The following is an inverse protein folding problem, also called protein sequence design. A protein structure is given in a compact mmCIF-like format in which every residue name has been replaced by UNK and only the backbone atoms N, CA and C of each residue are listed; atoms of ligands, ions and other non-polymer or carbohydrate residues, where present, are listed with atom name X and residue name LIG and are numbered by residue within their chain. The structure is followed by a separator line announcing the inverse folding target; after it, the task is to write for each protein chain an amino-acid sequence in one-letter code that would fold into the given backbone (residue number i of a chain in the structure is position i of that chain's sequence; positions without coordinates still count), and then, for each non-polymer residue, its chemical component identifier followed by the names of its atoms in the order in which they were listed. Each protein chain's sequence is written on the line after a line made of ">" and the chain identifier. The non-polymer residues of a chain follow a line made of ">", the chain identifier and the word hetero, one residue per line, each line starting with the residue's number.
data_IF_690695029025
#
_entry.id   IF_690695029025
#
_cell.length_a   1.000
_cell.length_b   1.000
_cell.length_c   1.000
_cell.angle_alpha   90.00
_cell.angle_beta   90.00
_cell.angle_gamma   90.00
#
_symmetry.space_group_name_H-M   'P 1'
#
loop_
_entity.id
_entity.type
_entity.pdbx_description
1 polymer ?
#
# COMPACT_ATOMS: atom_id res chain seq x y z
N UNK A 1 60.88 33.21 -3.22
CA UNK A 1 60.68 33.70 -2.27
C UNK A 1 59.89 32.90 -1.25
N UNK A 2 60.11 32.82 -0.35
CA UNK A 2 60.34 33.05 1.11
C UNK A 2 59.17 33.25 1.76
N UNK A 3 59.13 33.05 3.38
CA UNK A 3 60.24 32.26 4.08
C UNK A 3 58.64 31.41 5.32
N UNK A 4 59.11 29.85 5.15
CA UNK A 4 60.09 29.73 6.05
C UNK A 4 59.04 29.28 7.51
N UNK A 5 58.70 28.47 8.37
CA UNK A 5 58.31 27.44 9.74
C UNK A 5 59.24 28.12 11.22
N UNK A 6 58.87 27.62 12.07
CA UNK A 6 57.56 26.50 12.44
C UNK A 6 57.53 27.01 14.28
N UNK A 7 57.08 25.95 14.78
CA UNK A 7 57.07 25.78 16.33
C UNK A 7 55.84 24.60 16.57
N UNK A 8 56.05 23.72 17.41
CA UNK A 8 56.89 23.42 18.47
C UNK A 8 56.90 23.98 20.24
N UNK A 9 56.70 23.10 21.21
CA UNK A 9 56.29 22.14 21.95
C UNK A 9 55.97 22.28 23.70
N UNK A 10 56.45 21.01 24.55
CA UNK A 10 55.94 19.99 24.72
C UNK A 10 54.86 19.31 26.10
N UNK A 11 54.92 17.93 26.09
CA UNK A 11 54.53 17.43 27.27
C UNK A 11 54.33 17.73 28.33
N UNK A 12 53.11 17.30 29.53
CA UNK A 12 53.64 16.54 30.55
C UNK A 12 52.34 15.74 30.86
N UNK A 13 52.44 14.44 31.10
CA UNK A 13 52.75 14.04 32.26
C UNK A 13 52.62 14.45 33.71
N UNK A 14 51.79 13.42 34.06
CA UNK A 14 51.14 13.42 35.45
C UNK A 14 50.41 11.71 35.94
N UNK A 15 51.76 11.00 36.72
CA UNK A 15 51.13 9.22 36.75
C UNK A 15 51.41 9.21 38.72
N UNK A 16 50.37 8.66 39.02
CA UNK A 16 50.34 8.28 40.16
C UNK A 16 50.19 6.43 40.59
N UNK A 17 50.77 6.11 41.82
CA UNK A 17 51.10 5.00 41.63
C UNK A 17 49.94 3.59 41.95
N UNK A 18 49.74 2.39 41.43
CA UNK A 18 49.86 1.18 42.03
C UNK A 18 49.05 0.98 43.61
N UNK A 19 48.24 0.08 43.50
CA UNK A 19 47.62 -0.86 44.88
C UNK A 19 47.39 -2.42 43.84
N UNK A 20 47.54 -3.43 44.48
CA UNK A 20 46.49 -4.86 43.82
C UNK A 20 46.58 -5.76 44.76
N UNK A 21 45.34 -6.24 44.85
CA UNK A 21 44.96 -7.47 45.38
C UNK A 21 44.61 -8.69 44.28
N UNK A 22 44.76 -9.58 44.53
CA UNK A 22 44.41 -10.79 43.93
C UNK A 22 42.95 -11.63 44.12
N UNK A 23 42.61 -12.26 43.46
CA UNK A 23 41.02 -13.13 43.48
C UNK A 23 40.64 -13.92 44.79
N UNK A 24 39.49 -13.98 45.29
CA UNK A 24 39.45 -14.76 46.27
C UNK A 24 37.70 -15.48 44.98
N UNK A 25 37.81 -16.69 45.45
CA UNK A 25 36.88 -17.80 44.36
C UNK A 25 36.11 -18.56 45.67
N UNK A 26 34.63 -19.23 44.84
CA UNK A 26 33.95 -20.10 45.28
C UNK A 26 33.02 -19.42 46.48
N UNK A 27 31.55 -19.56 46.68
CA UNK A 27 30.63 -19.52 47.34
C UNK A 27 29.48 -20.03 46.27
N UNK A 28 29.25 -21.21 46.96
CA UNK A 28 28.15 -21.90 45.91
C UNK A 28 26.37 -21.66 46.49
N UNK A 29 26.15 -20.84 46.25
CA UNK A 29 24.48 -20.33 46.16
C UNK A 29 23.09 -20.62 45.31
N UNK A 30 22.88 -22.10 45.87
CA UNK A 30 21.92 -22.52 45.10
C UNK A 30 20.95 -22.24 45.28
N UNK A 31 20.17 -20.90 44.22
CA UNK A 31 19.29 -20.33 44.13
C UNK A 31 18.08 -20.77 43.66
N UNK A 32 17.33 -21.54 44.30
CA UNK A 32 15.73 -21.66 43.81
C UNK A 32 15.19 -20.62 43.95
N UNK A 33 15.17 -20.61 42.49
CA UNK A 33 14.09 -19.69 41.65
C UNK A 33 13.41 -20.43 41.14
N UNK A 34 11.70 -20.13 42.00
CA UNK A 34 10.80 -20.47 40.83
C UNK A 34 10.52 -19.95 39.43
N UNK A 35 9.82 -20.64 38.45
CA UNK A 35 10.14 -20.31 36.89
C UNK A 35 8.61 -19.04 36.95
N UNK A 36 8.63 -18.06 37.18
CA UNK A 36 7.69 -17.05 37.12
C UNK A 36 8.12 -16.60 35.76
N UNK A 37 7.36 -17.83 35.01
CA UNK A 37 6.34 -17.28 33.94
C UNK A 37 4.85 -16.65 34.55
N UNK A 38 4.70 -15.44 34.56
CA UNK A 38 3.98 -15.51 33.06
C UNK A 38 4.75 -14.49 31.73
N UNK A 39 4.61 -15.35 30.60
CA UNK A 39 5.39 -14.72 29.48
C UNK A 39 3.70 -13.88 29.38
N UNK A 40 4.09 -12.67 29.02
CA UNK A 40 3.00 -11.89 28.73
C UNK A 40 2.87 -11.54 27.28
N UNK A 41 2.19 -12.73 26.67
CA UNK A 41 1.83 -12.89 25.24
C UNK A 41 1.07 -11.59 25.13
N UNK A 42 1.82 -10.64 24.56
CA UNK A 42 1.60 -9.15 23.83
C UNK A 42 0.61 -10.21 22.96
N UNK A 43 -0.56 -9.94 22.73
CA UNK A 43 -1.59 -10.62 21.84
C UNK A 43 -1.49 -9.30 20.95
N UNK A 44 -0.56 -9.51 19.61
CA UNK A 44 -0.64 -8.70 18.69
C UNK A 44 -1.68 -8.25 18.33
N UNK A 45 -1.95 -7.33 18.39
CA UNK A 45 -3.62 -6.67 18.29
C UNK A 45 -3.82 -6.83 16.21
N UNK A 46 -4.67 -7.47 15.52
CA UNK A 46 -4.36 -7.76 14.79
C UNK A 46 -4.79 -6.42 13.75
N UNK A 47 -3.78 -6.28 13.09
CA UNK A 47 -4.29 -5.18 12.02
C UNK A 47 -5.58 -5.16 11.69
N UNK A 48 -6.52 -3.97 11.45
CA UNK A 48 -7.76 -4.01 10.97
C UNK A 48 -7.25 -4.63 9.66
N UNK A 49 -7.91 -5.12 8.40
CA UNK A 49 -7.88 -5.63 7.14
C UNK A 49 -7.68 -4.35 6.40
N UNK A 50 -7.10 -4.54 5.06
CA UNK A 50 -6.70 -3.27 4.42
C UNK A 50 -8.34 -3.39 3.39
N UNK A 51 -9.20 -2.08 3.57
CA UNK A 51 -10.03 -1.44 3.13
C UNK A 51 -9.77 -0.52 1.86
N UNK A 52 -10.89 -0.48 0.90
CA UNK A 52 -10.70 0.96 0.00
C UNK A 52 -12.22 1.12 -0.11
N UNK A 53 -12.85 2.44 -0.64
CA UNK A 53 -13.86 3.09 -1.02
C UNK A 53 -13.52 3.18 -2.54
N UNK A 54 -14.59 3.09 -2.97
CA UNK A 54 -14.53 2.62 -4.66
C UNK A 54 -15.90 1.84 -5.39
N UNK A 55 -16.12 2.05 -6.62
CA UNK A 55 -16.53 2.57 -7.62
C UNK A 55 -15.96 0.45 -7.94
N UNK A 56 -16.94 -0.60 -7.90
CA UNK A 56 -16.53 -1.28 -8.98
C UNK A 56 -16.88 -1.42 -10.43
N UNK A 57 -15.90 -1.49 -11.15
CA UNK A 57 -16.09 -1.55 -12.54
C UNK A 57 -17.04 -2.45 -13.37
N UNK A 58 -18.08 -2.22 -13.89
CA UNK A 58 -19.11 -3.44 -14.13
C UNK A 58 -18.23 -2.76 -15.46
N UNK A 59 -19.61 -4.22 -16.52
CA UNK A 59 -19.59 -4.46 -18.06
C UNK A 59 -19.91 -3.54 -18.76
N UNK A 60 -21.33 -2.66 -17.99
CA UNK A 60 -21.95 -1.44 -19.08
C UNK A 60 -21.10 -0.33 -19.16
N UNK A 61 -20.45 -0.35 -17.56
CA UNK A 61 -19.96 1.12 -17.69
C UNK A 61 -18.09 1.22 -18.18
N UNK A 62 -18.07 -0.33 -18.64
CA UNK A 62 -16.47 -0.15 -19.24
C UNK A 62 -16.84 -0.34 -20.73
N UNK A 63 -18.16 -0.56 -21.35
CA UNK A 63 -18.60 -0.63 -22.44
C UNK A 63 -19.08 0.73 -23.00
N UNK A 64 -19.80 1.42 -22.09
CA UNK A 64 -19.61 2.64 -22.48
C UNK A 64 -18.54 3.73 -22.81
N UNK A 65 -17.46 3.51 -21.80
CA UNK A 65 -16.03 4.11 -21.62
C UNK A 65 -15.26 4.01 -22.82
N UNK A 66 -15.41 2.62 -23.45
CA UNK A 66 -14.72 1.84 -24.75
C UNK A 66 -15.41 2.86 -25.87
N UNK A 67 -16.64 2.89 -26.25
CA UNK A 67 -17.44 3.76 -26.78
C UNK A 67 -16.88 5.20 -27.07
N UNK A 68 -17.10 5.52 -26.13
CA UNK A 68 -16.62 7.26 -26.12
C UNK A 68 -15.00 7.64 -26.05
N UNK A 69 -14.27 6.65 -25.47
CA UNK A 69 -12.62 7.19 -25.49
C UNK A 69 -12.00 6.61 -26.63
N UNK A 70 -12.35 5.28 -27.05
CA UNK A 70 -11.92 4.35 -28.73
C UNK A 70 -12.48 4.54 -29.31
N UNK A 71 -12.03 3.43 -30.61
CA UNK A 71 -12.60 3.13 -31.71
C UNK A 71 -13.58 1.96 -31.69
N UNK A 72 -14.63 2.04 -32.71
CA UNK A 72 -15.31 1.13 -32.66
C UNK A 72 -14.60 -0.13 -32.61
N UNK A 73 -15.51 -1.43 -32.38
CA UNK A 73 -15.28 -2.83 -32.03
C UNK A 73 -14.99 -2.94 -33.73
N UNK A 74 -14.02 -3.50 -34.12
CA UNK A 74 -13.38 -3.98 -35.60
C UNK A 74 -14.56 -5.09 -35.92
N UNK A 75 -14.87 -4.49 -37.56
CA UNK A 75 -15.91 -4.81 -38.42
C UNK A 75 -15.56 -6.51 -38.95
N UNK A 76 -16.69 -7.04 -39.19
CA UNK A 76 -16.62 -8.89 -39.77
C UNK A 76 -15.87 -9.35 -38.70
N UNK A 77 -15.90 -9.43 -37.51
CA UNK A 77 -15.20 -10.51 -36.50
C UNK A 77 -16.50 -11.25 -36.26
N UNK A 78 -16.72 -12.58 -35.85
CA UNK A 78 -17.54 -13.82 -35.89
C UNK A 78 -17.84 -13.24 -34.61
N UNK A 79 -18.70 -13.70 -33.77
CA UNK A 79 -19.25 -13.88 -31.99
C UNK A 79 -18.17 -13.96 -31.27
N UNK A 80 -17.50 -15.29 -31.38
CA UNK A 80 -16.43 -16.02 -30.58
C UNK A 80 -15.63 -15.11 -30.43
N UNK A 81 -14.67 -14.55 -31.78
CA UNK A 81 -13.96 -13.96 -32.62
C UNK A 81 -14.33 -12.47 -31.37
N UNK A 82 -15.79 -11.75 -31.27
CA UNK A 82 -15.94 -10.83 -30.66
C UNK A 82 -15.67 -10.58 -28.92
N UNK A 83 -16.05 -11.60 -28.60
CA UNK A 83 -16.28 -12.00 -27.09
C UNK A 83 -14.73 -12.35 -26.75
N UNK A 84 -13.60 -13.11 -27.33
CA UNK A 84 -12.48 -13.17 -27.44
C UNK A 84 -11.76 -11.47 -27.30
N UNK A 85 -12.15 -10.65 -28.32
CA UNK A 85 -11.61 -9.49 -28.46
C UNK A 85 -12.03 -8.56 -27.51
N UNK A 86 -13.49 -8.88 -26.92
CA UNK A 86 -13.68 -8.00 -25.97
C UNK A 86 -13.27 -8.09 -24.25
N UNK A 87 -13.21 -9.86 -23.90
CA UNK A 87 -12.13 -9.93 -22.68
C UNK A 87 -11.47 -9.95 -22.70
N UNK A 88 -10.41 -9.34 -24.13
CA UNK A 88 -8.78 -8.99 -23.99
C UNK A 88 -9.53 -7.35 -23.90
N UNK A 89 -9.84 -6.68 -23.98
CA UNK A 89 -10.35 -5.17 -24.14
C UNK A 89 -10.76 -4.84 -22.60
N UNK A 90 -11.86 -5.76 -21.92
CA UNK A 90 -11.84 -5.18 -20.62
C UNK A 90 -10.65 -5.57 -19.30
N UNK A 91 -9.68 -6.53 -19.84
CA UNK A 91 -8.80 -6.89 -19.16
C UNK A 91 -7.67 -5.39 -19.35
N UNK A 92 -7.89 -4.68 -20.44
CA UNK A 92 -6.86 -3.61 -20.61
C UNK A 92 -7.65 -1.92 -19.69
N UNK A 93 -9.19 -2.28 -20.21
CA UNK A 93 -9.51 -1.21 -19.93
C UNK A 93 -9.67 -1.21 -17.79
N UNK A 94 -9.56 -2.51 -17.34
CA UNK A 94 -9.17 -2.83 -16.01
C UNK A 94 -7.64 -1.79 -15.25
N UNK A 95 -6.89 -1.73 -16.54
CA UNK A 95 -5.67 -0.74 -16.05
C UNK A 95 -6.18 0.54 -16.31
N UNK A 96 -6.79 0.96 -17.79
CA UNK A 96 -7.18 2.36 -18.14
C UNK A 96 -8.10 3.11 -17.67
N UNK A 97 -9.36 2.39 -17.11
CA UNK A 97 -9.97 3.61 -15.92
C UNK A 97 -9.50 3.57 -14.60
N UNK A 98 -8.76 3.01 -14.28
CA UNK A 98 -8.62 3.55 -12.71
C UNK A 98 -6.92 4.33 -12.84
N UNK A 99 -6.74 4.07 -14.03
CA UNK A 99 -5.30 5.09 -14.48
C UNK A 99 -5.95 6.17 -14.78
N UNK A 100 -6.66 6.79 -15.54
CA UNK A 100 -7.25 8.22 -15.65
C UNK A 100 -8.07 8.66 -14.84
N UNK A 101 -8.80 7.42 -13.89
CA UNK A 101 -9.42 8.38 -13.02
C UNK A 101 -8.54 8.55 -12.24
N UNK A 102 -7.40 8.42 -10.94
CA UNK A 102 -5.98 8.60 -10.53
C UNK A 102 -5.84 10.12 -10.66
N UNK A 103 -5.14 10.02 -12.49
CA UNK A 103 -4.45 11.23 -13.13
C UNK A 103 -5.55 12.21 -12.77
N UNK A 104 -6.87 12.40 -13.35
CA UNK A 104 -8.04 13.27 -13.47
C UNK A 104 -8.66 14.08 -12.11
N UNK A 105 -8.17 13.37 -10.88
CA UNK A 105 -9.14 13.43 -9.74
C UNK A 105 -8.52 13.34 -8.65
N UNK A 106 -7.25 13.03 -8.82
CA UNK A 106 -6.14 12.85 -7.86
C UNK A 106 -6.07 11.59 -6.74
N UNK A 107 -6.94 10.68 -7.38
CA UNK A 107 -7.23 9.65 -6.60
C UNK A 107 -5.84 8.73 -5.72
N UNK A 108 -5.97 8.00 -4.85
CA UNK A 108 -4.52 7.22 -4.17
C UNK A 108 -4.77 6.08 -5.01
N UNK A 109 -3.74 5.39 -5.34
CA UNK A 109 -2.93 4.80 -5.96
C UNK A 109 -2.69 3.50 -4.45
N UNK A 110 -3.18 2.75 -4.80
CA UNK A 110 -3.29 1.52 -3.83
C UNK A 110 -1.92 0.81 -3.78
N UNK A 111 -1.10 0.67 -2.45
CA UNK A 111 0.33 0.12 -2.48
C UNK A 111 1.43 0.73 -4.21
N UNK A 112 0.88 1.90 -4.54
CA UNK A 112 1.70 2.39 -5.30
C UNK A 112 1.27 1.74 -6.52
N UNK A 113 0.01 0.99 -6.83
CA UNK A 113 -0.60 0.18 -7.83
C UNK A 113 -1.68 1.50 -8.52
N UNK A 114 -1.64 0.94 -10.02
CA UNK A 114 -2.71 1.48 -10.85
C UNK A 114 -4.38 0.55 -10.87
N UNK A 115 -4.28 -0.83 -10.30
CA UNK A 115 -5.18 -1.75 -10.69
C UNK A 115 -5.65 -1.89 -8.76
N UNK A 116 -6.37 -2.09 -8.50
CA UNK A 116 -7.29 -2.29 -6.75
C UNK A 116 -7.83 -3.12 -7.24
N UNK A 117 -7.53 -4.45 -6.86
CA UNK A 117 -8.83 -5.87 -6.88
C UNK A 117 -9.06 -5.98 -5.16
N UNK A 118 -10.08 -6.44 -5.15
CA UNK A 118 -10.57 -6.67 -4.17
C UNK A 118 -11.96 -7.62 -3.67
N UNK A 119 -12.04 -8.39 -3.07
CA UNK A 119 -13.00 -8.86 -2.39
C UNK A 119 -14.43 -8.48 -2.53
N UNK A 120 -15.54 -9.15 -3.18
CA UNK A 120 -16.58 -8.44 -3.38
C UNK A 120 -17.73 -10.54 -3.44
N UNK A 121 -17.82 -10.09 -2.26
CA UNK A 121 -18.69 -12.03 -1.98
C UNK A 121 -17.58 -12.76 -2.20
N UNK A 122 -17.48 -13.70 -3.21
CA UNK A 122 -16.76 -14.98 -3.55
C UNK A 122 -15.93 -13.92 -5.26
N UNK A 123 -16.15 -13.09 -5.64
CA UNK A 123 -15.43 -12.51 -6.28
C UNK A 123 -14.14 -11.86 -6.09
N UNK A 124 -13.52 -11.80 -7.09
CA UNK A 124 -12.41 -11.02 -7.43
C UNK A 124 -12.46 -9.81 -8.07
N UNK A 125 -12.82 -8.69 -7.90
CA UNK A 125 -13.01 -7.79 -8.84
C UNK A 125 -11.92 -6.45 -8.61
N UNK A 126 -12.04 -5.27 -10.24
CA UNK A 126 -11.18 -4.46 -10.17
C UNK A 126 -11.81 -2.88 -9.76
N UNK A 127 -11.37 -2.13 -8.84
CA UNK A 127 -12.20 -0.91 -8.77
C UNK A 127 -11.39 0.10 -8.70
N UNK A 128 -12.38 1.35 -9.28
CA UNK A 128 -11.57 2.85 -8.97
C UNK A 128 -11.78 3.15 -7.56
N UNK A 129 -10.36 3.34 -6.84
CA UNK A 129 -10.54 3.56 -5.66
C UNK A 129 -10.48 5.34 -5.16
N UNK A 130 -11.59 5.32 -4.40
CA UNK A 130 -11.88 6.75 -4.04
C UNK A 130 -10.96 7.59 -2.87
N UNK A 131 -11.25 6.23 -2.14
CA UNK A 131 -10.16 6.45 -0.75
C UNK A 131 -9.47 4.89 0.24
N UNK A 132 -8.72 5.18 0.65
CA UNK A 132 -7.90 3.79 1.00
C UNK A 132 -7.71 4.19 2.87
N UNK A 133 -7.63 3.17 3.25
CA UNK A 133 -7.50 2.93 4.18
C UNK A 133 -5.88 2.36 5.43
N UNK A 134 -5.05 2.09 4.40
CA UNK A 134 -3.92 1.60 4.56
C UNK A 134 -2.71 3.03 5.28
N UNK A 135 -3.53 4.49 5.05
CA UNK A 135 -3.02 5.80 5.11
C UNK A 135 -3.62 6.94 5.78
N UNK A 136 -3.45 7.66 6.87
CA UNK A 136 -4.47 8.31 6.86
C UNK A 136 -4.95 9.53 5.88
N UNK A 137 -3.51 9.87 5.46
CA UNK A 137 -3.87 10.83 4.11
C UNK A 137 -4.84 10.56 3.11
N UNK A 138 -4.94 9.11 2.67
CA UNK A 138 -6.18 8.25 1.91
C UNK A 138 -7.24 7.58 2.24
N UNK A 139 -7.40 8.09 3.69
CA UNK A 139 -8.33 7.33 4.21
C UNK A 139 -9.84 8.06 4.40
N UNK A 140 -10.04 9.20 4.22
CA UNK A 140 -10.67 10.13 4.21
C UNK A 140 -11.60 9.99 2.59
N UNK A 141 -12.95 9.82 2.09
CA UNK A 141 -13.43 10.21 1.07
C UNK A 141 -12.96 11.56 0.29
N UNK A 142 -13.29 11.21 -1.34
CA UNK A 142 -13.11 12.65 -1.50
C UNK A 142 -14.72 13.22 -1.76
N UNK A 143 -14.58 14.86 -1.77
CA UNK A 143 -16.30 15.17 -1.87
C UNK A 143 -17.27 14.17 -2.71
N UNK A 144 -18.71 14.77 -2.48
CA UNK A 144 -19.36 14.08 -3.08
C UNK A 144 -20.06 14.63 -4.45
N UNK A 145 -19.19 15.76 -4.83
CA UNK A 145 -19.19 16.53 -6.41
C UNK A 145 -17.85 15.11 -7.34
N UNK A 146 -16.86 15.05 -6.35
CA UNK A 146 -15.63 14.45 -7.08
C UNK A 146 -16.31 12.76 -7.49
N UNK A 147 -16.91 12.37 -6.22
CA UNK A 147 -17.26 10.80 -6.53
C UNK A 147 -18.17 10.84 -7.84
N UNK A 148 -19.53 11.93 -7.57
CA UNK A 148 -20.36 12.13 -9.41
C UNK A 148 -19.46 12.13 -10.59
N UNK A 149 -18.29 12.92 -10.10
CA UNK A 149 -17.92 12.99 -11.63
C UNK A 149 -16.69 12.06 -11.71
N UNK A 150 -16.15 11.52 -11.11
CA UNK A 150 -15.88 9.75 -11.20
C UNK A 150 -17.03 9.16 -11.45
N UNK A 151 -18.04 9.02 -11.00
CA UNK A 151 -18.86 7.50 -11.56
C UNK A 151 -19.32 8.36 -12.96
N UNK A 152 -19.69 9.60 -13.36
CA UNK A 152 -20.13 10.07 -14.81
C UNK A 152 -18.91 9.55 -15.65
N UNK A 153 -17.33 10.00 -15.09
CA UNK A 153 -16.44 9.49 -16.09
C UNK A 153 -16.44 7.93 -16.13
N UNK A 154 -17.16 7.30 -15.50
CA UNK A 154 -16.79 5.81 -15.34
C UNK A 154 -18.54 5.15 -15.93
N UNK A 155 -18.98 6.27 -16.48
CA UNK A 155 -20.98 5.76 -17.14
C UNK A 155 -21.25 4.71 -15.97
N UNK A 156 -21.38 5.09 -14.71
CA UNK A 156 -22.14 4.43 -13.47
C UNK A 156 -22.38 5.64 -12.88
N UNK A 157 -23.56 6.81 -12.95
CA UNK A 157 -23.79 7.88 -12.35
C UNK A 157 -24.95 7.24 -11.09
N UNK A 158 -25.97 5.71 -11.89
CA UNK A 158 -26.43 5.32 -10.69
C UNK A 158 -26.35 4.39 -9.62
N UNK A 159 -24.77 4.19 -9.71
CA UNK A 159 -24.11 3.04 -8.90
C UNK A 159 -23.72 3.75 -7.42
N UNK A 160 -22.82 3.48 -6.76
CA UNK A 160 -22.77 3.68 -5.12
C UNK A 160 -21.35 3.31 -4.87
N UNK A 161 -20.25 3.88 -4.57
CA UNK A 161 -19.25 3.55 -4.06
C UNK A 161 -19.45 3.11 -2.97
N UNK A 162 -18.63 1.43 -2.49
CA UNK A 162 -18.45 0.56 -1.47
C UNK A 162 -17.45 0.37 -0.96
N UNK A 163 -17.22 0.16 0.67
CA UNK A 163 -16.01 -0.47 1.06
C UNK A 163 -15.90 -1.50 0.42
N UNK A 164 -14.95 -2.01 -0.07
CA UNK A 164 -14.51 -3.46 -0.03
C UNK A 164 -13.44 -4.19 0.56
N UNK A 165 -12.34 -4.70 1.05
CA UNK A 165 -11.48 -5.39 1.52
C UNK A 165 -10.67 -5.82 -0.04
N UNK A 166 -9.32 -5.55 0.33
CA UNK A 166 -8.20 -5.23 -0.90
C UNK A 166 -7.99 -6.72 -0.91
N UNK A 167 -7.75 -7.25 -2.06
CA UNK A 167 -7.30 -8.70 -2.22
C UNK A 167 -5.75 -8.83 -2.64
N UNK A 168 -5.12 -9.83 -1.66
CA UNK A 168 -3.55 -10.23 -1.79
C UNK A 168 -3.02 -10.81 -2.33
N UNK A 169 -2.08 -10.72 -3.15
CA UNK A 169 -1.22 -11.94 -4.29
C UNK A 169 -1.24 -13.32 -2.83
N UNK A 170 -1.90 -14.32 -3.29
CA UNK A 170 -1.79 -14.87 -2.62
C UNK A 170 -3.27 -14.97 -1.48
N UNK A 171 -4.20 -14.62 -1.38
CA UNK A 171 -5.71 -14.88 -0.79
C UNK A 171 -5.91 -15.63 -2.50
#
# INVERSE_FOLDING_TARGET
>A
MSTVSPNVSETTRGASKKVSFAPSARESRKANRAPTNPCVAFKRRARPPHQVYGFRLSEAGMKAYEEEHFRSKPEGLTEEQAAEWWFKRMCALWMIIPMRCINRFDLPSVDGRTITTVHDGDDIVCVVTLADTATRATSVPPSDEVIAEVAKHIHQENDQPRRYRVANMGD
#
